data_IF_942617848755
#
_entry.id   IF_942617848755
#
_cell.length_a   1.000
_cell.length_b   1.000
_cell.length_c   1.000
_cell.angle_alpha   90.00
_cell.angle_beta   90.00
_cell.angle_gamma   90.00
#
_symmetry.space_group_name_H-M   'P 1'
#
loop_
_entity.id
_entity.type
_entity.pdbx_description
1 polymer ?
#
# COMPACT_ATOMS: atom_id res chain seq x y z
N UNK A 1 44.70 25.58 24.95
CA UNK A 1 44.46 24.71 26.18
C UNK A 1 43.59 24.27 25.24
N UNK A 2 43.70 22.76 25.64
CA UNK A 2 43.13 21.58 24.94
C UNK A 2 41.94 21.17 25.84
N UNK A 3 40.29 21.49 25.22
CA UNK A 3 39.36 20.99 25.92
C UNK A 3 39.40 19.57 26.47
N UNK A 4 39.57 19.47 27.74
CA UNK A 4 39.58 17.88 28.16
C UNK A 4 37.85 17.28 28.03
N UNK A 5 37.75 16.81 26.84
CA UNK A 5 36.72 16.04 26.24
C UNK A 5 35.44 15.99 27.60
N UNK A 6 34.46 16.86 27.53
CA UNK A 6 33.41 16.88 28.43
C UNK A 6 32.63 15.51 27.35
N UNK A 7 32.65 14.61 27.99
CA UNK A 7 31.51 13.74 27.23
C UNK A 7 30.09 13.68 27.26
N UNK A 8 29.53 14.54 26.45
CA UNK A 8 28.18 14.71 26.67
C UNK A 8 27.64 13.54 27.23
N UNK A 9 26.74 13.46 28.51
CA UNK A 9 26.26 12.49 29.22
C UNK A 9 24.71 12.61 28.47
N UNK A 10 24.44 11.76 27.43
CA UNK A 10 23.09 11.53 26.91
C UNK A 10 22.10 11.30 28.20
N UNK A 11 21.02 12.07 27.60
CA UNK A 11 19.92 12.19 28.45
C UNK A 11 19.61 10.97 28.75
N UNK A 12 18.84 10.28 29.57
CA UNK A 12 18.04 9.01 29.82
C UNK A 12 16.96 9.09 29.38
N UNK A 13 16.56 9.94 28.97
CA UNK A 13 15.58 10.25 27.89
C UNK A 13 15.53 9.95 26.65
N UNK A 14 16.69 10.62 26.20
CA UNK A 14 17.04 9.81 24.64
C UNK A 14 17.60 8.48 24.29
N UNK A 15 17.56 8.25 25.46
CA UNK A 15 18.32 6.67 25.19
C UNK A 15 17.20 5.86 25.14
N UNK A 16 15.90 6.17 26.13
CA UNK A 16 14.87 5.43 26.20
C UNK A 16 14.21 5.72 24.89
N UNK A 17 14.45 6.89 24.07
CA UNK A 17 13.62 7.41 23.19
C UNK A 17 14.12 6.59 21.87
N UNK A 18 15.80 5.94 21.69
CA UNK A 18 16.35 5.28 20.90
C UNK A 18 15.86 3.85 21.20
N UNK A 19 15.52 3.37 22.56
CA UNK A 19 15.60 1.34 22.52
C UNK A 19 13.93 1.33 22.37
N UNK A 20 13.30 2.33 22.41
CA UNK A 20 11.75 2.27 21.71
C UNK A 20 11.71 2.60 20.52
N UNK A 21 12.38 3.20 19.63
CA UNK A 21 12.54 3.39 18.26
C UNK A 21 12.70 1.90 17.34
N UNK A 22 14.58 1.85 18.17
CA UNK A 22 14.76 0.19 17.97
C UNK A 22 13.95 -0.67 18.14
N UNK A 23 13.15 -1.11 19.23
CA UNK A 23 12.31 -2.02 18.79
C UNK A 23 11.01 -2.13 18.17
N UNK A 24 10.64 -0.93 17.81
CA UNK A 24 9.64 -0.62 16.86
C UNK A 24 10.14 -0.85 15.23
N UNK A 25 11.56 -0.62 15.00
CA UNK A 25 12.11 -0.75 13.85
C UNK A 25 12.64 -2.64 13.92
N UNK A 26 12.92 -2.74 14.79
CA UNK A 26 12.99 -4.47 15.02
C UNK A 26 11.35 -5.11 14.65
N UNK A 27 10.31 -4.56 15.72
CA UNK A 27 8.98 -5.06 15.16
C UNK A 27 8.65 -5.45 13.39
N UNK A 28 8.84 -4.02 12.96
CA UNK A 28 8.26 -3.70 11.46
C UNK A 28 9.06 -4.24 10.80
N UNK A 29 10.34 -4.93 10.59
CA UNK A 29 11.08 -5.27 9.76
C UNK A 29 10.76 -6.83 10.02
N UNK A 30 10.55 -7.18 11.42
CA UNK A 30 10.11 -8.81 10.76
C UNK A 30 8.28 -9.29 10.37
N UNK A 31 7.66 -8.11 10.28
CA UNK A 31 6.15 -8.00 10.08
C UNK A 31 6.51 -7.86 8.20
N UNK A 32 7.55 -7.11 7.95
CA UNK A 32 7.25 -6.98 6.48
C UNK A 32 9.23 -7.87 5.83
N UNK A 33 9.22 -8.54 6.74
CA UNK A 33 10.12 -9.47 6.14
C UNK A 33 9.65 -10.82 5.10
N UNK A 34 10.83 -10.71 3.77
CA UNK A 34 10.72 -11.70 2.54
C UNK A 34 10.49 -12.84 3.33
N UNK A 35 10.84 -13.50 4.15
CA UNK A 35 10.91 -14.92 4.61
C UNK A 35 9.91 -15.20 5.21
N UNK A 36 8.97 -15.97 4.33
CA UNK A 36 7.84 -16.67 4.93
C UNK A 36 7.78 -17.42 6.25
N UNK A 37 8.98 -18.35 6.22
CA UNK A 37 8.97 -18.79 7.67
C UNK A 37 8.30 -17.21 9.36
N UNK A 38 9.82 -16.57 9.22
CA UNK A 38 9.93 -15.19 9.96
C UNK A 38 8.72 -14.87 10.14
N UNK A 39 8.17 -14.21 8.64
CA UNK A 39 6.65 -13.70 9.26
C UNK A 39 5.54 -14.52 9.54
N UNK A 40 5.33 -16.00 9.51
CA UNK A 40 5.02 -16.86 9.98
C UNK A 40 4.81 -17.46 11.24
N UNK A 41 6.06 -17.08 11.93
CA UNK A 41 6.08 -17.41 13.58
C UNK A 41 6.08 -15.41 13.92
N UNK A 42 6.29 -14.87 13.47
CA UNK A 42 6.47 -13.42 14.21
C UNK A 42 7.00 -13.46 15.88
N UNK A 43 8.11 -13.52 15.92
CA UNK A 43 8.52 -13.76 17.31
C UNK A 43 8.50 -12.46 18.22
N UNK A 44 7.65 -12.94 19.20
CA UNK A 44 7.08 -11.96 20.50
C UNK A 44 8.04 -11.13 21.20
N UNK A 45 8.45 -9.89 20.85
CA UNK A 45 9.49 -9.34 21.16
C UNK A 45 9.00 -8.55 22.50
N UNK A 46 9.36 -9.56 23.57
CA UNK A 46 9.71 -9.37 25.15
C UNK A 46 10.13 -7.87 25.47
N UNK A 47 9.20 -6.68 25.60
CA UNK A 47 9.56 -5.12 26.46
C UNK A 47 9.02 -5.49 27.72
N UNK A 48 8.79 -4.07 28.06
CA UNK A 48 8.94 -4.13 29.54
C UNK A 48 7.32 -3.80 30.45
N UNK A 49 7.60 -4.18 31.60
CA UNK A 49 5.56 -4.54 31.87
C UNK A 49 5.01 -2.93 31.71
N UNK A 50 5.84 -1.47 31.51
CA UNK A 50 5.05 -0.37 31.30
C UNK A 50 5.12 0.07 29.88
N UNK A 51 5.60 -0.69 28.76
CA UNK A 51 5.36 -0.29 27.45
C UNK A 51 5.35 -1.40 26.75
N UNK A 52 4.71 -1.53 25.57
CA UNK A 52 4.55 -2.34 25.04
C UNK A 52 4.65 -1.96 23.40
N UNK A 53 5.55 -2.61 22.63
CA UNK A 53 5.86 -2.35 21.34
C UNK A 53 4.49 -2.62 20.00
N UNK A 54 4.06 -3.25 20.19
CA UNK A 54 3.19 -3.74 19.74
C UNK A 54 2.16 -2.45 19.35
N UNK A 55 1.31 -2.36 20.74
CA UNK A 55 0.01 -1.46 20.70
C UNK A 55 1.15 0.07 20.62
N UNK A 56 2.14 0.20 20.73
CA UNK A 56 2.61 1.43 20.49
C UNK A 56 2.73 1.96 18.49
N UNK A 57 2.87 0.41 17.86
CA UNK A 57 3.25 0.32 16.37
C UNK A 57 1.62 0.34 15.76
N UNK A 58 1.07 -0.09 16.54
CA UNK A 58 -0.64 -0.62 16.22
C UNK A 58 -1.30 1.15 15.97
N UNK A 59 -0.93 2.13 17.48
CA UNK A 59 -1.42 2.93 17.51
C UNK A 59 -0.63 3.88 16.17
N UNK A 60 0.40 4.06 15.94
CA UNK A 60 1.15 4.66 15.02
C UNK A 60 0.47 4.30 13.53
N UNK A 61 0.07 3.30 13.39
CA UNK A 61 -0.25 2.55 12.05
C UNK A 61 -1.53 3.15 11.96
N UNK A 62 -2.52 3.54 13.12
CA UNK A 62 -3.58 3.77 12.76
C UNK A 62 -3.64 5.54 13.13
N UNK A 63 -2.88 6.21 13.53
CA UNK A 63 -2.45 7.60 13.31
C UNK A 63 -1.98 7.73 11.70
N UNK A 64 -1.27 7.08 10.70
CA UNK A 64 -0.69 7.47 9.38
C UNK A 64 -1.92 7.02 9.06
N UNK A 65 -3.02 5.93 9.00
CA UNK A 65 -4.03 6.05 8.18
C UNK A 65 -5.25 6.42 8.28
N UNK A 66 -5.44 7.27 9.49
CA UNK A 66 -6.21 8.28 9.72
C UNK A 66 -5.80 9.59 9.17
N UNK A 67 -4.22 9.83 8.83
CA UNK A 67 -3.79 11.04 8.48
C UNK A 67 -3.54 11.12 6.66
N UNK A 68 -3.64 9.74 6.38
CA UNK A 68 -4.19 9.64 4.66
C UNK A 68 -5.99 10.33 4.39
N UNK A 69 -5.27 11.05 2.97
CA UNK A 69 -6.00 11.99 2.43
C UNK A 69 -7.26 11.21 2.42
N UNK A 70 -8.27 11.13 3.38
CA UNK A 70 -9.96 11.22 3.00
C UNK A 70 -10.61 12.20 1.92
N UNK A 71 -10.02 11.44 -0.07
CA UNK A 71 -10.82 12.62 -0.66
C UNK A 71 -12.07 12.22 -0.90
N UNK A 72 -12.06 13.22 0.21
CA UNK A 72 -14.17 13.50 0.12
C UNK A 72 -14.86 13.42 -1.40
N UNK A 73 -15.27 12.28 -1.63
CA UNK A 73 -16.39 12.64 -2.54
C UNK A 73 -17.96 12.63 -2.96
N UNK A 74 -18.26 13.14 -3.58
CA UNK A 74 -20.19 13.13 -3.22
C UNK A 74 -20.79 12.08 -2.76
N UNK A 75 -21.94 11.94 -2.31
CA UNK A 75 -23.12 10.88 -1.66
C UNK A 75 -23.13 9.84 -2.50
N UNK A 76 -22.81 9.80 -4.16
CA UNK A 76 -23.28 8.97 -4.98
C UNK A 76 -22.05 8.41 -5.34
N UNK A 77 -20.67 8.65 -5.09
CA UNK A 77 -19.46 8.00 -5.72
C UNK A 77 -18.53 8.11 -4.91
N UNK A 78 -17.90 7.00 -4.65
CA UNK A 78 -16.34 6.90 -3.45
C UNK A 78 -15.18 6.42 -4.58
N UNK A 79 -14.19 7.14 -4.53
CA UNK A 79 -13.40 7.10 -5.02
C UNK A 79 -12.34 6.09 -5.01
N UNK A 80 -12.69 5.28 -3.00
CA UNK A 80 -11.64 4.32 -3.31
C UNK A 80 -12.17 2.94 -3.97
N UNK A 81 -13.46 3.16 -3.28
CA UNK A 81 -14.53 1.83 -4.86
C UNK A 81 -14.32 1.84 -5.67
N UNK A 82 -14.31 3.06 -6.48
CA UNK A 82 -13.99 2.71 -7.91
C UNK A 82 -12.82 2.78 -8.49
N UNK A 83 -11.32 2.88 -7.55
CA UNK A 83 -10.35 2.69 -7.96
C UNK A 83 -10.16 1.34 -7.54
N UNK A 84 -10.33 0.36 -6.15
CA UNK A 84 -10.36 -1.14 -5.94
C UNK A 84 -10.93 -1.69 -7.11
N UNK A 85 -12.58 -1.68 -7.69
CA UNK A 85 -13.11 -2.40 -8.48
C UNK A 85 -12.28 -1.86 -9.39
N UNK A 86 -11.38 -1.37 -10.41
CA UNK A 86 -10.25 -0.77 -11.45
C UNK A 86 -9.45 -1.64 -11.66
N UNK A 87 -9.31 -1.95 -10.16
CA UNK A 87 -7.91 -2.81 -9.86
C UNK A 87 -8.19 -4.22 -9.94
N UNK A 88 -9.44 -4.05 -9.59
CA UNK A 88 -9.61 -5.93 -9.13
C UNK A 88 -9.86 -6.20 -11.43
N UNK A 89 -10.55 -5.41 -12.00
CA UNK A 89 -11.04 -5.96 -13.57
C UNK A 89 -9.77 -5.66 -14.16
N UNK A 90 -8.79 -5.21 -13.55
CA UNK A 90 -7.50 -5.33 -14.60
C UNK A 90 -6.69 -6.55 -13.93
N UNK A 91 -6.99 -6.87 -13.19
CA UNK A 91 -6.23 -8.03 -12.60
C UNK A 91 -7.01 -9.20 -13.20
N UNK A 92 -8.34 -9.37 -12.92
CA UNK A 92 -9.29 -10.71 -14.03
C UNK A 92 -9.33 -10.53 -15.26
N UNK A 93 -8.62 -9.29 -16.04
CA UNK A 93 -8.43 -9.10 -17.53
C UNK A 93 -6.66 -9.61 -18.01
N UNK A 94 -5.76 -9.46 -16.71
CA UNK A 94 -4.40 -10.18 -16.48
C UNK A 94 -4.93 -11.85 -16.57
N UNK A 95 -5.51 -12.44 -15.85
CA UNK A 95 -5.77 -13.67 -15.89
C UNK A 95 -6.51 -14.28 -17.35
N UNK A 96 -7.59 -13.77 -17.30
CA UNK A 96 -8.11 -14.28 -18.79
C UNK A 96 -7.09 -13.82 -20.21
N UNK A 97 -5.95 -13.38 -19.72
CA UNK A 97 -5.11 -12.72 -21.32
C UNK A 97 -5.89 -12.18 -22.38
N UNK A 98 -4.93 -11.76 -23.33
CA UNK A 98 -5.90 -10.99 -24.43
C UNK A 98 -6.59 -11.35 -24.89
N UNK A 99 -8.05 -11.02 -24.88
CA UNK A 99 -9.15 -11.12 -25.52
C UNK A 99 -8.89 -10.54 -26.94
N UNK A 100 -8.96 -11.06 -27.93
CA UNK A 100 -9.31 -10.60 -29.30
C UNK A 100 -10.56 -10.03 -29.48
N UNK A 101 -9.89 -8.69 -29.61
CA UNK A 101 -11.13 -7.29 -30.09
C UNK A 101 -10.70 -7.56 -31.95
N UNK A 102 -11.80 -6.92 -32.12
CA UNK A 102 -12.24 -7.40 -33.74
C UNK A 102 -11.63 -8.36 -34.69
N UNK A 103 -11.07 -8.24 -35.69
CA UNK A 103 -10.67 -8.76 -36.83
C UNK A 103 -9.49 -8.97 -36.91
N UNK A 104 -8.94 -8.99 -35.69
CA UNK A 104 -7.09 -8.44 -35.75
C UNK A 104 -6.40 -9.22 -35.68
N UNK A 105 -6.78 -10.48 -36.00
CA UNK A 105 -6.00 -11.81 -36.56
C UNK A 105 -4.53 -12.25 -35.37
N UNK A 106 -3.54 -13.15 -36.15
CA UNK A 106 -2.22 -13.28 -35.41
C UNK A 106 -1.25 -12.08 -35.32
N UNK A 107 -1.66 -10.61 -35.46
CA UNK A 107 -1.03 -9.18 -34.88
C UNK A 107 -0.17 -9.37 -33.69
N UNK A 108 1.19 -9.04 -33.86
CA UNK A 108 1.88 -8.45 -32.59
C UNK A 108 1.32 -7.25 -32.01
N UNK A 109 0.34 -7.87 -30.71
CA UNK A 109 -0.32 -6.89 -29.80
C UNK A 109 0.90 -6.65 -28.77
N UNK A 110 1.34 -6.06 -28.13
CA UNK A 110 2.03 -5.62 -27.14
C UNK A 110 1.17 -5.36 -25.93
N UNK A 111 0.94 -7.02 -25.04
CA UNK A 111 0.06 -6.63 -24.31
C UNK A 111 0.99 -5.65 -23.01
N UNK A 112 0.23 -4.90 -22.46
CA UNK A 112 0.94 -3.91 -21.30
C UNK A 112 -0.38 -4.42 -19.86
N UNK A 113 0.78 -5.05 -19.23
CA UNK A 113 0.13 -5.59 -17.81
C UNK A 113 0.21 -5.11 -16.76
N UNK A 114 -1.13 -5.05 -15.82
CA UNK A 114 -1.05 -4.18 -14.53
C UNK A 114 -0.09 -4.13 -13.33
N UNK A 115 0.00 -5.79 -13.72
CA UNK A 115 1.16 -6.50 -12.20
C UNK A 115 2.76 -6.29 -12.71
N UNK A 116 3.05 -6.11 -14.16
CA UNK A 116 4.11 -5.24 -15.03
C UNK A 116 4.52 -4.00 -15.25
N UNK A 117 2.93 -3.20 -14.96
CA UNK A 117 3.05 -1.73 -14.90
C UNK A 117 3.71 -0.80 -13.69
N UNK A 118 4.47 -0.24 -13.26
CA UNK A 118 4.48 1.07 -12.37
C UNK A 118 4.42 2.62 -12.72
N UNK A 119 4.13 3.46 -11.45
CA UNK A 119 4.29 4.98 -11.84
C UNK A 119 3.05 5.05 -12.57
N UNK A 120 2.80 6.28 -13.78
CA UNK A 120 2.13 6.57 -14.55
C UNK A 120 1.18 5.72 -15.18
N UNK A 121 1.69 4.82 -16.08
CA UNK A 121 1.19 3.95 -16.68
C UNK A 121 0.44 3.08 -16.04
N UNK A 122 0.22 2.91 -14.53
CA UNK A 122 -0.42 2.28 -13.65
C UNK A 122 -1.64 3.30 -13.61
N UNK A 123 -1.57 4.32 -13.39
CA UNK A 123 -2.22 4.84 -12.43
C UNK A 123 -2.98 5.59 -13.92
N UNK A 124 -2.83 5.70 -15.27
CA UNK A 124 -3.91 5.58 -16.52
C UNK A 124 -4.59 4.49 -16.36
N UNK A 125 -3.95 3.68 -16.80
CA UNK A 125 -4.79 2.19 -16.58
C UNK A 125 -6.01 2.03 -16.08
N UNK A 126 -6.00 2.76 -14.57
CA UNK A 126 -7.04 2.63 -13.82
C UNK A 126 -7.98 3.43 -13.88
N UNK A 127 -7.49 4.36 -14.22
CA UNK A 127 -8.27 5.97 -15.01
C UNK A 127 -9.42 5.53 -16.33
N UNK A 128 -8.19 4.41 -17.10
CA UNK A 128 -9.41 4.27 -18.47
C UNK A 128 -10.17 3.22 -18.10
N UNK A 129 -9.89 2.54 -17.20
CA UNK A 129 -10.90 1.21 -16.67
C UNK A 129 -12.45 1.70 -15.99
N UNK A 130 -11.82 2.80 -15.49
CA UNK A 130 -12.89 3.42 -14.88
C UNK A 130 -14.10 3.93 -15.38
N UNK A 131 -13.47 4.79 -16.88
CA UNK A 131 -13.80 5.38 -18.07
C UNK A 131 -14.81 4.49 -18.91
N UNK A 132 -13.89 3.16 -19.28
CA UNK A 132 -14.90 2.38 -19.71
C UNK A 132 -15.78 1.40 -18.92
N UNK A 133 -15.67 1.78 -17.50
CA UNK A 133 -17.01 0.97 -16.50
C UNK A 133 -18.11 2.16 -16.71
N UNK A 134 -18.19 3.44 -17.12
CA UNK A 134 -18.94 4.40 -16.79
C UNK A 134 -19.56 4.04 -18.49
N UNK A 135 -18.88 4.29 -19.57
CA UNK A 135 -19.08 3.90 -21.04
C UNK A 135 -19.84 3.07 -20.75
N UNK A 136 -19.54 1.78 -20.23
CA UNK A 136 -20.19 0.51 -20.21
C UNK A 136 -22.00 0.86 -19.66
N UNK A 137 -22.20 1.69 -18.34
CA UNK A 137 -23.51 1.68 -17.90
C UNK A 137 -24.23 2.83 -18.61
N UNK A 138 -23.35 3.97 -19.37
CA UNK A 138 -24.11 4.68 -20.72
C UNK A 138 -25.05 3.94 -21.65
N UNK A 139 -23.69 3.03 -22.54
CA UNK A 139 -24.43 2.37 -23.37
C UNK A 139 -25.66 1.16 -22.82
N UNK A 140 -25.72 0.74 -21.80
CA UNK A 140 -26.65 0.06 -21.41
C UNK A 140 -27.81 1.01 -20.96
N UNK A 141 -28.04 2.16 -20.65
CA UNK A 141 -29.27 3.16 -20.03
C UNK A 141 -29.68 3.61 -21.59
N UNK A 142 -29.20 3.54 -22.98
CA UNK A 142 -29.34 3.62 -24.09
C UNK A 142 -30.26 2.72 -24.63
N UNK A 143 -30.34 1.39 -24.69
CA UNK A 143 -30.65 0.64 -25.44
C UNK A 143 -31.74 -0.34 -24.21
N UNK A 144 -32.10 0.29 -22.97
CA UNK A 144 -32.96 -0.05 -21.99
C UNK A 144 -34.31 0.96 -22.82
#
# INVERSE_FOLDING_TARGET
MYCQKAKPKLSVKSIIEEYKCGKARLLTMLEESDDPVVKTVQPFLKTGRKWKVTKAVDEAKEWLKMKEPSLKTGRKWKVTGAADEAKECLKMKEVIGLTQTDRRGLGSTSATWWSKTEGKEKRDMIIDEIRNKEDSTRVQKKVQ
#
